data_IF_919687318740
#
_entry.id   IF_919687318740
#
_cell.length_a   1.000
_cell.length_b   1.000
_cell.length_c   1.000
_cell.angle_alpha   90.00
_cell.angle_beta   90.00
_cell.angle_gamma   90.00
#
_symmetry.space_group_name_H-M   'P 1'
#
loop_
_entity.id
_entity.type
_entity.pdbx_description
1 polymer ?
#
# COMPACT_ATOMS: atom_id res chain seq x y z
N UNK A 1 17.98 -6.31 -11.12
CA UNK A 1 16.91 -7.59 -10.17
C UNK A 1 15.77 -7.43 -11.22
N UNK A 2 15.15 -8.16 -11.62
CA UNK A 2 13.62 -8.42 -11.66
C UNK A 2 12.50 -7.85 -11.04
N UNK A 3 11.75 -6.98 -11.33
CA UNK A 3 11.08 -5.87 -10.61
C UNK A 3 9.66 -7.06 -10.84
N UNK A 4 9.03 -7.53 -9.73
CA UNK A 4 7.94 -7.57 -9.63
C UNK A 4 6.68 -6.76 -10.60
N UNK A 5 6.21 -6.99 -11.42
CA UNK A 5 4.98 -6.46 -12.15
C UNK A 5 3.67 -6.22 -11.17
N UNK A 6 3.38 -5.20 -10.46
CA UNK A 6 2.55 -5.46 -9.77
C UNK A 6 1.34 -5.20 -10.95
N UNK A 7 0.49 -6.16 -11.52
CA UNK A 7 -0.98 -5.53 -12.15
C UNK A 7 -2.16 -5.02 -11.14
N UNK A 8 -2.04 -3.81 -11.22
CA UNK A 8 -3.02 -2.48 -10.16
C UNK A 8 -3.87 -1.86 -11.09
N UNK A 9 -5.19 -2.23 -10.70
CA UNK A 9 -5.85 -1.49 -11.63
C UNK A 9 -5.48 0.25 -11.68
N UNK A 10 -6.47 0.79 -12.33
CA UNK A 10 -5.79 2.81 -12.49
C UNK A 10 -6.37 3.40 -11.49
N UNK A 11 -7.40 2.88 -10.78
CA UNK A 11 -7.88 3.31 -9.54
C UNK A 11 -6.88 3.04 -8.43
N UNK A 12 -6.18 2.26 -8.29
CA UNK A 12 -5.05 1.72 -7.01
C UNK A 12 -3.96 2.48 -7.02
N UNK A 13 -3.59 2.69 -8.80
CA UNK A 13 -2.56 3.89 -8.74
C UNK A 13 -2.53 4.93 -8.56
N UNK A 14 -3.57 5.85 -8.85
CA UNK A 14 -4.46 6.94 -8.90
C UNK A 14 -4.58 7.01 -6.81
N UNK A 15 -4.55 6.26 -6.09
CA UNK A 15 -4.45 5.90 -4.75
C UNK A 15 -3.23 6.10 -4.50
N UNK A 16 -2.14 5.69 -4.98
CA UNK A 16 -0.83 5.59 -4.31
C UNK A 16 -0.38 6.78 -4.63
N UNK A 17 -0.51 7.30 -5.85
CA UNK A 17 -0.19 8.78 -6.40
C UNK A 17 -0.83 10.19 -5.50
N UNK A 18 -1.90 9.69 -5.37
CA UNK A 18 -2.34 10.66 -3.89
C UNK A 18 -1.91 10.34 -2.67
N UNK A 19 -1.42 9.62 -2.87
CA UNK A 19 -0.50 9.49 -0.94
C UNK A 19 0.86 10.28 -1.08
N UNK A 20 0.82 10.90 0.08
CA UNK A 20 1.60 11.77 0.26
C UNK A 20 2.80 10.76 0.15
N UNK A 21 4.51 11.13 0.02
CA UNK A 21 5.23 10.48 -0.26
C UNK A 21 6.18 10.45 1.57
N UNK A 22 6.06 11.12 2.13
CA UNK A 22 5.94 11.58 3.81
C UNK A 22 4.97 10.73 4.44
N UNK A 23 4.09 10.36 4.26
CA UNK A 23 2.99 9.52 5.22
C UNK A 23 3.83 8.37 5.75
N UNK A 24 3.24 8.75 7.08
CA UNK A 24 4.14 7.72 8.32
C UNK A 24 2.62 7.17 8.95
N UNK A 25 2.06 6.44 7.95
CA UNK A 25 0.32 5.59 8.55
C UNK A 25 1.22 4.55 9.73
N UNK A 26 0.38 4.00 10.52
CA UNK A 26 0.90 3.74 11.88
C UNK A 26 -0.24 3.17 11.81
N UNK A 27 -0.55 2.04 13.25
CA UNK A 27 -1.50 1.50 14.06
C UNK A 27 -2.23 3.06 14.26
N UNK A 28 -3.72 2.91 14.56
CA UNK A 28 -4.25 3.92 15.39
C UNK A 28 -4.31 4.99 14.52
N UNK A 29 -3.87 5.34 13.59
CA UNK A 29 -3.83 6.28 12.49
C UNK A 29 -5.21 5.99 11.30
N UNK A 30 -5.88 7.05 11.07
CA UNK A 30 -6.93 7.60 10.21
C UNK A 30 -7.53 8.30 9.68
N UNK A 31 -7.53 8.18 8.56
CA UNK A 31 -8.02 9.08 7.34
C UNK A 31 -8.13 8.68 5.53
N UNK A 32 -8.25 9.47 4.99
CA UNK A 32 -8.20 9.30 3.36
C UNK A 32 -7.09 8.29 2.93
N UNK A 33 -5.94 8.50 3.51
CA UNK A 33 -4.26 8.33 3.39
C UNK A 33 -4.46 6.84 3.83
N UNK A 34 -5.17 6.31 5.03
CA UNK A 34 -5.27 4.87 4.98
C UNK A 34 -6.21 4.01 4.29
N UNK A 35 -7.40 5.37 4.01
CA UNK A 35 -8.49 4.58 3.00
C UNK A 35 -8.19 3.82 2.18
N UNK A 36 -7.24 5.06 1.19
CA UNK A 36 -6.27 4.68 0.01
C UNK A 36 -5.56 3.36 0.14
N UNK A 37 -4.86 3.29 1.09
CA UNK A 37 -3.50 2.17 1.37
C UNK A 37 -4.45 1.12 1.51
N UNK A 38 -5.47 0.81 2.31
CA UNK A 38 -6.33 0.13 2.50
C UNK A 38 -7.20 -0.65 0.93
N UNK A 39 -7.65 0.41 -0.23
CA UNK A 39 -7.93 0.00 -1.21
C UNK A 39 -6.94 -0.77 -2.09
N UNK A 40 -5.33 -0.02 -1.74
CA UNK A 40 -4.40 -0.75 -3.01
C UNK A 40 -4.49 -2.35 -2.09
N UNK A 41 -3.90 -2.72 -0.60
CA UNK A 41 -3.97 -3.71 -0.15
C UNK A 41 -5.57 -4.63 -0.64
N UNK A 42 -6.41 -4.39 -0.52
CA UNK A 42 -7.29 -5.28 -1.15
C UNK A 42 -6.99 -5.36 -2.67
N UNK A 43 -6.82 -4.73 -3.66
CA UNK A 43 -6.62 -4.97 -5.15
C UNK A 43 -5.55 -6.10 -5.03
N UNK A 44 -4.65 -5.85 -4.04
CA UNK A 44 -3.50 -7.05 -4.06
C UNK A 44 -4.28 -8.18 -3.46
N UNK A 45 -5.40 -8.55 -3.05
CA UNK A 45 -5.87 -9.52 -2.12
C UNK A 45 -4.81 -9.56 -0.96
N UNK A 46 -4.39 -8.38 -0.44
CA UNK A 46 -3.94 -9.47 0.76
C UNK A 46 -4.42 -8.44 2.23
N UNK A 47 -5.31 -7.57 1.76
CA UNK A 47 -6.08 -7.23 2.52
C UNK A 47 -8.06 -7.13 2.36
N UNK A 48 -8.78 -7.48 3.15
CA UNK A 48 -10.06 -8.08 2.96
C UNK A 48 -11.16 -7.64 3.80
N UNK A 49 -10.60 -6.33 4.69
CA UNK A 49 -11.53 -6.00 6.01
C UNK A 49 -12.45 -4.67 4.74
N UNK A 50 -12.64 -3.94 5.86
CA UNK A 50 -13.47 -2.61 5.61
C UNK A 50 -12.56 -1.81 4.86
N UNK A 51 -13.18 -0.71 4.44
CA UNK A 51 -12.44 0.55 3.55
C UNK A 51 -13.03 2.05 4.57
N UNK A 52 -12.74 1.62 5.65
CA UNK A 52 -13.04 2.56 7.19
C UNK A 52 -12.37 3.81 7.01
N UNK A 53 -11.34 3.76 6.45
CA UNK A 53 -10.00 4.39 6.68
C UNK A 53 -9.47 4.49 7.90
N UNK A 54 -9.74 3.27 8.66
CA UNK A 54 -8.82 3.05 10.07
C UNK A 54 -7.65 2.24 9.98
N UNK A 55 -6.81 2.69 10.53
CA UNK A 55 -5.46 1.46 10.44
C UNK A 55 -5.65 0.58 11.75
N UNK A 56 -6.19 -0.04 11.53
CA UNK A 56 -6.42 -1.69 12.36
C UNK A 56 -5.22 -2.48 12.16
N UNK A 57 -5.19 -3.66 13.10
CA UNK A 57 -4.54 -4.72 13.16
C UNK A 57 -4.19 -5.72 11.40
N UNK A 58 -5.96 -5.42 10.80
CA UNK A 58 -5.75 -5.94 10.22
C UNK A 58 -5.00 -5.44 8.54
N UNK A 59 -5.30 -3.95 8.63
CA UNK A 59 -4.61 -3.14 7.57
C UNK A 59 -2.99 -3.18 8.00
N UNK A 60 -2.43 -3.54 9.34
CA UNK A 60 -1.21 -3.60 9.42
C UNK A 60 -0.53 -4.98 9.31
N UNK A 61 -1.59 -6.29 9.53
CA UNK A 61 -1.30 -7.06 8.98
C UNK A 61 -1.04 -7.78 7.42
N UNK A 62 -2.05 -6.55 6.46
CA UNK A 62 -1.77 -6.92 5.20
C UNK A 62 -0.48 -6.04 4.73
N UNK A 63 -0.64 -4.89 5.76
CA UNK A 63 1.03 -4.05 5.09
C UNK A 63 2.23 -4.87 5.33
N UNK A 64 2.30 -5.53 6.43
CA UNK A 64 3.70 -6.14 6.65
C UNK A 64 3.67 -7.62 5.52
N UNK A 65 2.90 -8.14 4.97
CA UNK A 65 2.56 -8.64 3.86
C UNK A 65 2.74 -8.27 2.84
N UNK A 66 2.38 -7.08 2.47
CA UNK A 66 3.15 -6.49 1.20
C UNK A 66 4.37 -6.27 1.17
N UNK A 67 4.75 -5.68 2.37
CA UNK A 67 5.94 -5.05 2.31
C UNK A 67 7.20 -6.47 2.35
N UNK A 68 6.97 -7.73 2.55
CA UNK A 68 7.37 -9.20 2.39
C UNK A 68 6.93 -9.69 1.17
N UNK A 69 6.49 -9.21 0.24
CA UNK A 69 6.03 -8.96 -0.87
C UNK A 69 6.67 -8.58 -1.73
N UNK A 70 6.87 -7.17 -1.71
CA UNK A 70 7.98 -6.35 -2.09
C UNK A 70 9.19 -6.51 -2.24
N UNK A 71 10.02 -7.44 -1.34
CA UNK A 71 11.13 -7.88 -0.44
C UNK A 71 11.41 -6.44 0.01
N UNK A 72 10.91 -5.45 0.91
CA UNK A 72 11.49 -4.49 1.52
C UNK A 72 11.59 -4.42 3.34
N UNK A 73 12.10 -3.49 3.89
CA UNK A 73 11.74 -3.22 4.94
C UNK A 73 10.18 -3.62 5.74
N UNK A 74 10.60 -4.69 6.57
CA UNK A 74 8.80 -5.12 7.43
C UNK A 74 8.89 -4.03 8.48
N UNK A 75 8.42 -3.24 8.26
CA UNK A 75 8.44 -2.19 9.12
C UNK A 75 6.81 -2.23 10.00
N UNK A 76 5.54 -2.66 8.98
CA UNK A 76 4.37 -2.65 9.35
C UNK A 76 3.44 -1.36 9.67
N UNK A 77 4.67 -0.03 8.70
CA UNK A 77 4.02 1.02 8.91
C UNK A 77 4.80 1.40 7.80
N UNK A 78 3.67 2.51 6.66
CA UNK A 78 3.13 2.87 5.57
C UNK A 78 4.62 4.10 5.58
N UNK A 79 6.06 4.07 5.36
CA UNK A 79 7.17 4.59 5.25
C UNK A 79 7.43 5.43 4.01
N UNK A 80 7.94 6.33 3.62
CA UNK A 80 8.74 6.87 2.42
C UNK A 80 9.16 5.78 1.64
N UNK A 81 10.13 4.88 2.36
CA UNK A 81 10.65 3.63 1.52
C UNK A 81 9.78 2.46 0.83
N UNK A 82 8.58 1.91 1.55
CA UNK A 82 8.06 1.18 1.61
C UNK A 82 6.57 2.09 0.39
N UNK A 83 6.72 3.07 0.58
CA UNK A 83 5.50 3.68 -0.69
C UNK A 83 6.16 3.90 -2.01
N UNK A 84 8.05 4.16 -2.14
CA UNK A 84 9.38 3.96 -2.74
C UNK A 84 8.63 2.94 -3.96
N UNK A 85 9.16 1.47 -3.37
CA UNK A 85 8.76 0.38 -3.56
C UNK A 85 7.84 0.02 -3.91
N UNK A 86 6.28 0.67 -3.20
CA UNK A 86 5.50 0.62 -3.97
C UNK A 86 4.54 0.85 -5.11
N UNK A 87 5.26 1.82 -5.74
CA UNK A 87 4.69 2.76 -6.81
C UNK A 87 6.21 2.54 -7.74
N UNK A 88 7.44 2.02 -7.78
CA UNK A 88 8.17 1.49 -8.76
C UNK A 88 7.66 0.29 -8.85
N UNK A 89 6.82 -0.79 -8.13
CA UNK A 89 6.53 -1.94 -7.97
C UNK A 89 5.26 -2.05 -8.85
N UNK A 90 4.44 -0.67 -8.91
CA UNK A 90 2.87 -0.65 -9.95
C UNK A 90 3.51 0.17 -10.63
N UNK A 91 4.27 0.61 -11.30
CA UNK A 91 4.40 1.69 -12.67
C UNK A 91 4.66 0.20 -13.94
N UNK A 92 3.24 -0.52 -14.40
CA UNK A 92 3.33 -0.79 -15.63
C UNK A 92 1.97 -1.23 -16.41
N UNK A 93 1.08 -0.49 -16.07
CA UNK A 93 0.18 -0.79 -16.97
C UNK A 93 -0.28 0.79 -17.48
N UNK A 94 0.61 1.55 -18.29
CA UNK A 94 0.14 2.87 -18.48
C UNK A 94 1.14 3.07 -20.09
N UNK A 95 0.29 2.29 -20.87
CA UNK A 95 0.79 2.17 -22.81
C UNK A 95 -0.54 2.54 -23.17
#
# INVERSE_FOLDING_TARGET
>A
MPKQLLRLSPIALMSIEALEPDCDLKLSDSGSDVQRLQIILKEMELYSGALDGEFDVATERALLQLQRTLNVSVTGRLDVSTWYSLTECAEEIAQ
#
